data_IF_781562182923
#
_entry.id   IF_781562182923
#
_cell.length_a   1.000
_cell.length_b   1.000
_cell.length_c   1.000
_cell.angle_alpha   90.00
_cell.angle_beta   90.00
_cell.angle_gamma   90.00
#
_symmetry.space_group_name_H-M   'P 1'
#
loop_
_entity.id
_entity.type
_entity.pdbx_description
1 polymer ?
#
# COMPACT_ATOMS: atom_id res chain seq x y z
N UNK A 1 5.42 12.50 18.16
CA UNK A 1 4.75 11.26 18.32
C UNK A 1 3.07 10.95 17.76
N UNK A 2 1.99 11.46 18.36
CA UNK A 2 1.37 11.18 17.85
C UNK A 2 0.42 12.14 16.85
N UNK A 3 0.87 13.12 16.65
CA UNK A 3 0.73 13.68 15.70
C UNK A 3 1.03 13.03 14.26
N UNK A 4 3.00 12.73 14.50
CA UNK A 4 3.09 11.91 13.36
C UNK A 4 2.54 10.79 12.81
N UNK A 5 1.89 10.10 13.51
CA UNK A 5 0.69 8.83 13.48
C UNK A 5 0.25 8.92 13.13
N UNK A 6 -0.50 9.89 12.84
CA UNK A 6 -2.09 11.31 12.56
C UNK A 6 -1.57 11.13 11.10
N UNK A 7 -0.65 11.83 10.79
CA UNK A 7 0.01 12.35 9.40
C UNK A 7 0.13 10.83 8.93
N UNK A 8 1.14 10.21 9.26
CA UNK A 8 1.08 8.52 8.42
C UNK A 8 -0.07 8.15 7.86
N UNK A 9 -1.27 7.96 9.07
CA UNK A 9 -2.64 7.36 8.58
C UNK A 9 -3.41 8.11 7.72
N UNK A 10 -3.33 9.07 8.20
CA UNK A 10 -4.16 10.35 6.85
C UNK A 10 -3.77 10.03 5.48
N UNK A 11 -2.23 10.21 5.42
CA UNK A 11 -1.93 9.59 4.37
C UNK A 11 -2.05 8.22 3.56
N UNK A 12 -2.08 7.57 4.47
CA UNK A 12 -2.48 5.94 4.28
C UNK A 12 -4.00 6.17 3.39
N UNK A 13 -5.19 6.98 4.11
CA UNK A 13 -6.41 6.92 3.65
C UNK A 13 -6.55 7.66 2.52
N UNK A 14 -6.03 8.48 2.35
CA UNK A 14 -6.27 9.73 1.38
C UNK A 14 -4.91 8.78 -0.02
N UNK A 15 -3.84 8.38 -0.04
CA UNK A 15 -3.23 7.33 -0.79
C UNK A 15 -4.37 6.01 -1.30
N UNK A 16 -5.09 5.44 -0.22
CA UNK A 16 -6.21 4.58 -0.34
C UNK A 16 -7.31 5.04 -1.38
N UNK A 17 -8.06 6.35 -1.21
CA UNK A 17 -8.96 6.84 -2.08
C UNK A 17 -8.25 6.96 -3.46
N UNK A 18 -7.02 7.59 -3.82
CA UNK A 18 -6.43 7.64 -5.07
C UNK A 18 -5.94 6.54 -6.16
N UNK A 19 -5.47 5.78 -5.10
CA UNK A 19 -5.14 3.87 -5.72
C UNK A 19 -5.84 3.00 -5.89
N UNK A 20 -6.70 2.77 -5.41
CA UNK A 20 -7.61 2.05 -4.83
C UNK A 20 -9.39 2.40 -5.08
N UNK A 21 -9.45 1.90 -6.32
CA UNK A 21 -11.25 2.46 -6.95
C UNK A 21 -12.21 1.40 -5.61
N UNK A 22 -12.28 0.38 -5.00
CA UNK A 22 -12.78 -0.45 -4.52
C UNK A 22 -12.46 -1.15 -2.82
N UNK A 23 -12.72 -1.33 -2.00
CA UNK A 23 -12.50 -2.38 -0.84
C UNK A 23 -12.17 -3.18 -1.43
N UNK A 24 -12.80 -4.34 -2.28
CA UNK A 24 -12.35 -5.18 -3.01
C UNK A 24 -11.14 -5.35 -3.69
N UNK A 25 -10.40 -4.62 -4.04
CA UNK A 25 -9.46 -4.26 -5.12
C UNK A 25 -8.33 -4.45 -4.04
N UNK A 26 -8.22 -3.98 -2.92
CA UNK A 26 -7.49 -3.07 -1.89
C UNK A 26 -7.01 -4.43 -1.29
N UNK A 27 -8.45 -5.14 -0.85
CA UNK A 27 -8.15 -7.04 -0.01
C UNK A 27 -7.40 -7.91 -0.99
N UNK A 28 -7.92 -7.47 -1.91
CA UNK A 28 -7.49 -8.74 -2.74
C UNK A 28 -5.96 -8.46 -3.53
N UNK A 29 -5.58 -7.24 -3.41
CA UNK A 29 -3.88 -6.82 -3.52
C UNK A 29 -3.24 -7.32 -1.96
N UNK A 30 -4.02 -6.88 -0.78
CA UNK A 30 -3.49 -7.22 0.33
C UNK A 30 -3.55 -8.85 0.70
N UNK A 31 -4.27 -9.60 0.39
CA UNK A 31 -4.16 -11.12 0.26
C UNK A 31 -2.83 -11.51 -0.69
N UNK A 32 -3.10 -11.26 -1.82
CA UNK A 32 -1.85 -11.11 -2.98
C UNK A 32 -0.18 -11.06 -1.98
N UNK A 33 -0.30 -9.70 -1.11
CA UNK A 33 0.90 -9.58 -0.56
C UNK A 33 1.59 -10.32 0.12
N UNK A 34 0.35 -10.64 1.02
CA UNK A 34 0.27 -11.68 2.20
C UNK A 34 0.58 -13.39 1.89
N UNK A 35 -0.36 -13.64 1.06
CA UNK A 35 -0.03 -14.85 0.51
C UNK A 35 0.48 -14.91 -1.12
N UNK A 36 1.96 -14.77 -1.19
CA UNK A 36 2.37 -14.46 -2.69
C UNK A 36 2.02 -16.35 -3.83
N UNK A 37 1.13 -16.02 -4.54
CA UNK A 37 0.71 -17.05 -5.40
C UNK A 37 1.52 -17.48 -6.53
N UNK A 38 3.06 -17.81 -6.11
CA UNK A 38 3.65 -17.96 -6.95
C UNK A 38 3.64 -18.57 -8.39
N UNK A 39 2.33 -19.72 -8.46
CA UNK A 39 1.65 -20.57 -9.24
C UNK A 39 0.95 -19.72 -10.01
N UNK A 40 0.23 -18.94 -9.77
CA UNK A 40 -0.47 -17.62 -10.55
C UNK A 40 0.41 -16.52 -11.56
N UNK A 41 1.44 -16.66 -11.20
CA UNK A 41 2.61 -15.57 -11.83
C UNK A 41 3.08 -16.44 -13.46
N UNK A 42 2.97 -17.54 -13.24
CA UNK A 42 3.45 -18.22 -13.98
C UNK A 42 2.21 -19.06 -15.22
N UNK A 43 0.68 -18.51 -14.91
CA UNK A 43 -0.20 -18.88 -15.92
C UNK A 43 -0.45 -17.84 -16.52
N UNK A 44 0.25 -16.69 -16.43
CA UNK A 44 0.23 -15.43 -17.75
C UNK A 44 -0.33 -14.39 -17.45
N UNK A 45 -1.02 -14.39 -16.18
CA UNK A 45 -1.62 -13.01 -15.75
C UNK A 45 -0.41 -12.13 -14.85
N UNK A 46 1.17 -12.20 -14.88
CA UNK A 46 2.03 -11.93 -14.23
C UNK A 46 1.77 -10.22 -14.70
N UNK A 47 1.65 -9.45 -15.48
CA UNK A 47 1.13 -7.95 -15.12
C UNK A 47 0.33 -7.30 -14.60
N UNK A 48 -0.82 -8.20 -14.51
CA UNK A 48 -2.11 -7.51 -12.99
C UNK A 48 -1.48 -7.97 -12.06
N UNK A 49 -0.99 -9.21 -11.55
CA UNK A 49 -0.11 -9.71 -10.21
C UNK A 49 1.10 -8.07 -9.48
N UNK A 50 1.71 -8.56 -11.02
CA UNK A 50 3.32 -7.44 -10.42
C UNK A 50 2.62 -5.97 -10.40
N UNK A 51 1.26 -5.42 -10.97
CA UNK A 51 0.76 -4.17 -10.74
C UNK A 51 0.09 -3.84 -9.13
N UNK A 52 -0.80 -5.17 -8.84
CA UNK A 52 -0.92 -5.03 -7.77
C UNK A 52 -0.20 -4.71 -6.52
N UNK A 53 0.75 -6.13 -6.74
CA UNK A 53 1.83 -6.06 -5.65
C UNK A 53 2.60 -4.56 -5.51
N UNK A 54 3.16 -4.14 -6.59
CA UNK A 54 3.40 -2.43 -7.08
C UNK A 54 2.55 -1.08 -5.73
N UNK A 55 1.53 -1.39 -6.34
CA UNK A 55 0.59 -0.12 -6.19
C UNK A 55 0.30 -0.56 -4.42
N UNK A 56 0.22 -2.04 -3.40
CA UNK A 56 0.68 -1.65 -2.47
C UNK A 56 1.60 -1.11 -1.40
N UNK A 57 3.23 -1.58 -2.09
CA UNK A 57 4.49 -1.41 -1.62
C UNK A 57 4.40 0.22 -1.74
N UNK A 58 3.83 0.53 -3.07
CA UNK A 58 4.02 2.35 -3.13
C UNK A 58 2.64 2.70 -1.82
N UNK A 59 1.93 2.72 -1.91
CA UNK A 59 0.44 2.68 -0.86
C UNK A 59 1.18 2.65 0.88
N UNK A 60 2.21 1.73 0.97
CA UNK A 60 2.48 1.11 2.27
C UNK A 60 3.90 2.17 2.56
N UNK A 61 4.65 2.20 1.52
CA UNK A 61 6.21 3.06 1.58
C UNK A 61 5.93 4.39 1.81
N UNK A 62 4.95 5.13 0.73
CA UNK A 62 4.46 6.29 0.78
C UNK A 62 4.25 6.55 2.30
N UNK A 63 2.87 6.07 2.66
CA UNK A 63 2.47 5.91 3.98
C UNK A 63 3.56 5.95 5.26
N UNK A 64 4.18 5.08 5.46
CA UNK A 64 5.80 5.17 6.27
C UNK A 64 6.22 5.84 6.20
N UNK A 65 6.92 6.64 4.69
CA UNK A 65 7.78 7.65 4.24
C UNK A 65 7.46 8.73 4.96
N UNK A 66 5.91 8.91 4.84
CA UNK A 66 5.11 9.89 5.41
C UNK A 66 5.45 10.72 6.81
N UNK A 67 4.75 8.92 7.20
CA UNK A 67 4.92 9.27 9.08
C UNK A 67 6.20 9.43 9.73
N UNK A 68 7.15 9.14 8.79
CA UNK A 68 8.85 8.67 9.60
C UNK A 68 9.46 10.33 8.95
N UNK A 69 9.53 10.76 7.97
CA UNK A 69 9.20 12.27 8.11
C UNK A 69 8.52 13.58 8.46
N UNK A 70 7.68 13.00 8.91
CA UNK A 70 6.65 13.52 9.48
C UNK A 70 7.34 13.30 11.42
N UNK A 71 7.39 12.47 11.45
CA UNK A 71 8.37 12.34 12.94
C UNK A 71 9.33 13.41 12.87
N UNK A 72 10.25 13.26 12.00
CA UNK A 72 11.91 13.43 11.91
C UNK A 72 11.65 14.90 12.46
N UNK A 73 10.69 15.95 11.47
CA UNK A 73 10.39 16.75 11.42
C UNK A 73 9.72 17.95 12.73
N UNK A 74 8.85 17.08 13.29
CA UNK A 74 7.96 17.19 14.98
C UNK A 74 8.99 17.12 15.71
N UNK A 75 10.17 16.76 15.72
CA UNK A 75 11.28 15.70 16.79
C UNK A 75 12.44 16.64 17.20
#
# INVERSE_FOLDING_TARGET
>A
MIFAILIGLLTAVLLYFVMFKDWDEFVECVEFYCTPDIISALRGRYWEDVWAETKILLWLGISLAAGASAYAWLN
#
